data_IF_906963602515
#
_entry.id   IF_906963602515
#
_cell.length_a   1.000
_cell.length_b   1.000
_cell.length_c   1.000
_cell.angle_alpha   90.00
_cell.angle_beta   90.00
_cell.angle_gamma   90.00
#
_symmetry.space_group_name_H-M   'P 1'
#
loop_
_entity.id
_entity.type
_entity.pdbx_description
1 polymer ?
#
# COMPACT_ATOMS: atom_id res chain seq x y z
N UNK A 1 4.02 32.95 -16.54
CA UNK A 1 3.69 31.52 -16.43
C UNK A 1 3.94 31.59 -14.53
N UNK A 2 3.37 31.48 -13.39
CA UNK A 2 3.45 31.44 -12.04
C UNK A 2 4.30 30.34 -11.74
N UNK A 3 4.88 29.87 -11.14
CA UNK A 3 5.55 28.59 -10.40
C UNK A 3 4.55 27.92 -9.62
N UNK A 4 4.38 27.21 -9.56
CA UNK A 4 3.32 26.12 -8.83
C UNK A 4 4.39 26.39 -7.16
N UNK A 5 3.72 26.48 -6.00
CA UNK A 5 4.44 26.51 -4.58
C UNK A 5 4.12 25.35 -4.35
N UNK A 6 4.47 24.26 -3.86
CA UNK A 6 4.47 22.94 -3.05
C UNK A 6 4.79 23.18 -1.94
N UNK A 7 4.24 22.37 -0.77
CA UNK A 7 4.01 22.66 0.55
C UNK A 7 5.54 21.43 0.78
N UNK A 8 6.43 22.09 2.35
CA UNK A 8 7.32 21.09 2.47
C UNK A 8 6.87 20.61 3.70
N UNK A 9 7.04 19.52 4.37
CA UNK A 9 6.07 18.54 5.14
C UNK A 9 6.89 17.22 4.62
N UNK A 10 6.84 16.72 6.44
CA UNK A 10 6.85 15.09 6.66
C UNK A 10 5.98 14.13 6.37
N UNK A 11 4.88 14.86 6.11
CA UNK A 11 3.71 13.63 5.18
C UNK A 11 2.77 14.47 4.81
N UNK A 12 1.68 13.94 3.67
CA UNK A 12 0.42 14.52 3.36
C UNK A 12 -0.61 15.45 4.42
N UNK A 13 -0.44 14.83 5.91
CA UNK A 13 -1.31 15.22 6.56
C UNK A 13 -0.62 16.78 7.15
N UNK A 14 0.70 16.78 7.28
CA UNK A 14 1.31 17.80 7.95
C UNK A 14 1.75 18.37 6.63
N UNK A 15 1.40 18.35 5.14
CA UNK A 15 1.28 19.53 3.94
C UNK A 15 -0.24 19.97 4.02
N UNK A 16 -1.27 19.44 4.51
CA UNK A 16 -2.36 20.17 4.61
C UNK A 16 -2.75 20.83 5.76
N UNK A 17 -2.03 20.35 7.15
CA UNK A 17 -2.48 21.21 8.11
C UNK A 17 -1.75 22.44 8.58
N UNK A 18 -0.36 21.69 8.59
CA UNK A 18 0.97 23.06 9.22
C UNK A 18 2.33 22.51 8.52
N UNK A 19 2.22 22.87 6.63
CA UNK A 19 3.72 23.18 6.06
C UNK A 19 4.59 23.74 6.75
N UNK A 20 6.31 23.25 6.78
CA UNK A 20 7.07 24.09 7.09
C UNK A 20 7.16 25.20 6.10
N UNK A 21 6.76 25.14 4.84
CA UNK A 21 6.96 26.25 4.06
C UNK A 21 6.66 25.95 2.46
N UNK A 22 6.74 26.88 1.27
CA UNK A 22 6.42 26.40 0.05
C UNK A 22 7.81 26.90 -0.76
N UNK A 23 7.84 25.91 -1.91
CA UNK A 23 8.52 25.38 -2.60
C UNK A 23 7.99 25.01 -4.09
N UNK A 24 9.09 25.98 -4.78
CA UNK A 24 8.56 25.47 -6.45
C UNK A 24 9.72 24.52 -6.88
N UNK A 25 10.67 24.54 -6.07
CA UNK A 25 11.82 23.56 -6.62
C UNK A 25 12.98 23.11 -5.72
N UNK A 26 13.39 21.90 -5.37
CA UNK A 26 13.83 21.26 -4.91
C UNK A 26 14.90 22.23 -3.74
N UNK A 27 15.56 22.57 -4.64
CA UNK A 27 16.82 23.97 -3.79
C UNK A 27 16.06 24.72 -2.79
N UNK A 28 14.80 25.36 -3.42
CA UNK A 28 14.37 26.15 -2.29
C UNK A 28 13.66 25.38 -1.14
N UNK A 29 13.30 23.97 -1.16
CA UNK A 29 12.06 23.30 -0.16
C UNK A 29 13.43 22.75 0.16
N UNK A 30 14.45 22.52 -0.04
CA UNK A 30 15.61 22.23 0.66
C UNK A 30 16.07 22.91 1.63
N UNK A 31 16.00 24.50 1.38
CA UNK A 31 16.20 25.41 2.47
C UNK A 31 15.43 26.36 3.09
N UNK A 32 14.19 25.56 2.84
CA UNK A 32 13.39 25.20 4.08
C UNK A 32 12.92 24.38 4.98
N UNK A 33 13.67 22.93 4.61
CA UNK A 33 13.68 21.69 5.40
C UNK A 33 14.72 21.69 6.50
N UNK A 34 15.84 22.63 5.84
CA UNK A 34 17.50 22.45 6.20
C UNK A 34 18.11 21.55 6.09
N UNK A 35 17.13 19.52 5.43
CA UNK A 35 17.76 18.46 4.92
C UNK A 35 17.12 17.99 3.93
N UNK A 36 17.43 16.84 3.50
CA UNK A 36 17.57 16.59 2.25
C UNK A 36 16.00 16.59 1.45
N UNK A 37 15.14 16.51 0.54
CA UNK A 37 13.80 16.52 0.08
C UNK A 37 13.55 15.93 -0.55
N UNK A 38 12.63 15.06 -0.71
CA UNK A 38 11.88 14.71 -2.13
C UNK A 38 10.20 14.87 -2.20
N UNK A 39 10.05 14.70 -3.86
CA UNK A 39 8.98 15.32 -4.05
C UNK A 39 8.17 14.04 -4.44
N UNK A 40 7.35 13.95 -3.74
CA UNK A 40 5.96 12.77 -3.67
C UNK A 40 4.24 13.31 -3.79
N UNK A 41 3.70 12.61 -4.21
CA UNK A 41 2.43 12.66 -4.22
C UNK A 41 1.38 11.30 -3.18
N UNK A 42 1.25 11.17 -2.20
CA UNK A 42 0.60 10.70 -1.16
C UNK A 42 -1.17 10.93 -1.09
N UNK A 43 -2.05 9.59 -0.76
CA UNK A 43 -2.93 10.17 -0.33
C UNK A 43 -3.41 10.24 0.78
N UNK A 44 -3.91 10.87 1.61
CA UNK A 44 -4.66 11.57 2.46
C UNK A 44 -6.06 11.62 2.71
N UNK A 45 -6.51 11.20 4.43
CA UNK A 45 -7.81 11.35 4.59
C UNK A 45 -8.58 10.12 3.93
N UNK A 46 -9.84 10.05 4.37
CA UNK A 46 -11.10 8.85 3.92
C UNK A 46 -10.98 8.82 2.21
N UNK A 47 -11.60 7.44 1.90
CA UNK A 47 -11.70 7.38 0.80
C UNK A 47 -13.28 7.21 0.32
N UNK A 48 -13.86 7.60 -1.12
CA UNK A 48 -14.88 7.26 -1.00
C UNK A 48 -15.13 6.38 -2.26
N UNK A 49 -16.94 5.55 -1.89
CA UNK A 49 -17.37 5.21 -3.20
C UNK A 49 -17.25 5.99 -4.59
N UNK A 50 -17.78 7.20 -4.66
CA UNK A 50 -18.05 7.84 -5.80
C UNK A 50 -17.15 9.22 -5.87
N UNK A 51 -17.29 9.90 -7.05
CA UNK A 51 -16.03 11.11 -7.18
C UNK A 51 -17.27 12.36 -6.88
N UNK A 52 -18.48 12.43 -6.54
CA UNK A 52 -19.36 13.49 -6.27
C UNK A 52 -18.76 13.67 -4.62
N UNK A 53 -19.28 12.45 -3.85
CA UNK A 53 -18.87 12.57 -2.51
C UNK A 53 -17.91 12.74 -2.09
N UNK A 54 -16.42 12.59 -2.68
CA UNK A 54 -15.91 13.35 -2.44
C UNK A 54 -15.00 14.48 -2.54
N UNK A 55 -15.71 15.21 -3.50
CA UNK A 55 -15.46 16.22 -4.05
C UNK A 55 -16.76 17.19 -3.10
N UNK A 56 -17.87 16.40 -2.57
CA UNK A 56 -18.67 17.33 -1.86
C UNK A 56 -17.65 17.68 -0.26
N UNK A 57 -16.74 16.33 0.16
CA UNK A 57 -16.53 16.50 1.39
C UNK A 57 -14.79 17.28 1.14
N UNK A 58 -14.24 17.23 0.09
CA UNK A 58 -12.90 18.28 -0.45
C UNK A 58 -13.17 19.53 -1.17
N UNK A 59 -14.41 20.00 -1.33
CA UNK A 59 -14.71 20.78 -2.55
C UNK A 59 -13.36 22.15 -2.12
N UNK A 60 -13.59 22.29 -0.71
CA UNK A 60 -12.81 23.71 -0.28
C UNK A 60 -11.83 23.82 -0.38
N UNK A 61 -11.13 22.34 -0.51
CA UNK A 61 -9.84 21.93 -0.31
C UNK A 61 -8.47 21.73 -1.98
N UNK A 62 -9.80 21.88 -3.00
CA UNK A 62 -9.56 21.85 -4.21
C UNK A 62 -9.39 22.16 -5.03
N UNK A 63 -8.77 23.91 -4.34
CA UNK A 63 -8.66 25.35 -5.34
C UNK A 63 -7.05 25.05 -5.53
N UNK A 64 -6.26 24.69 -4.46
CA UNK A 64 -4.85 24.58 -4.81
C UNK A 64 -4.04 23.37 -5.81
N UNK A 65 -3.15 23.80 -6.98
CA UNK A 65 -3.08 22.58 -8.05
C UNK A 65 -2.12 21.71 -7.49
N UNK A 66 -1.36 21.57 -6.24
CA UNK A 66 -1.25 20.66 -5.73
C UNK A 66 -1.65 19.34 -4.41
N UNK A 67 -3.66 19.71 -4.64
CA UNK A 67 -4.20 19.03 -4.43
C UNK A 67 -5.38 18.61 -5.47
N UNK A 68 -5.17 17.23 -5.22
CA UNK A 68 -6.07 16.44 -6.37
C UNK A 68 -7.11 15.22 -6.57
N UNK A 69 -8.43 15.26 -6.36
CA UNK A 69 -8.79 13.88 -6.43
C UNK A 69 -8.38 12.97 -7.52
N UNK A 70 -8.17 11.70 -6.78
CA UNK A 70 -8.15 10.77 -7.87
C UNK A 70 -8.69 9.28 -7.65
N UNK A 71 -8.87 8.45 -8.72
CA UNK A 71 -9.62 7.11 -8.32
C UNK A 71 -8.37 6.61 -7.95
N UNK A 72 -8.44 5.37 -7.10
CA UNK A 72 -7.28 4.45 -6.66
C UNK A 72 -8.42 3.02 -6.50
N UNK A 73 -7.66 1.91 -7.33
CA UNK A 73 -8.30 0.42 -6.91
C UNK A 73 -7.82 0.18 -5.76
N UNK A 74 -8.75 -0.15 -4.87
CA UNK A 74 -8.91 -1.01 -3.91
C UNK A 74 -7.62 -2.22 -3.27
N UNK A 75 -6.97 -2.05 -2.52
CA UNK A 75 -6.23 -2.98 -2.32
C UNK A 75 -6.78 -4.66 -2.20
N UNK A 76 -6.04 -5.48 -2.60
CA UNK A 76 -6.58 -7.05 -2.47
C UNK A 76 -7.30 -7.51 -3.92
N UNK A 77 -7.44 -6.39 -4.76
CA UNK A 77 -8.10 -6.81 -5.66
C UNK A 77 -6.77 -7.16 -6.99
N UNK A 78 -6.74 -8.15 -7.31
CA UNK A 78 -5.43 -9.09 -8.75
C UNK A 78 -6.50 -8.22 -10.02
N UNK A 79 -5.95 -6.91 -10.26
CA UNK A 79 -6.48 -6.84 -11.82
C UNK A 79 -5.88 -7.95 -12.76
N UNK A 80 -6.73 -8.96 -13.50
CA UNK A 80 -6.35 -10.01 -14.33
C UNK A 80 -6.08 -9.07 -15.25
N UNK A 81 -4.51 -9.49 -15.44
CA UNK A 81 -3.49 -9.01 -16.85
C UNK A 81 -4.22 -9.79 -17.99
N UNK A 82 -4.91 -9.28 -18.90
CA UNK A 82 -5.24 -9.92 -20.10
C UNK A 82 -4.52 -10.99 -20.76
N UNK A 83 -4.04 -12.03 -20.69
CA UNK A 83 -3.01 -12.61 -21.63
C UNK A 83 -3.29 -12.47 -23.08
N UNK A 84 -2.39 -11.89 -23.66
CA UNK A 84 -2.76 -12.22 -25.24
C UNK A 84 -2.86 -13.94 -26.01
N UNK A 85 -3.96 -13.96 -26.21
CA UNK A 85 -4.38 -15.22 -26.79
C UNK A 85 -4.96 -14.94 -28.05
N UNK A 86 -4.20 -15.39 -28.90
CA UNK A 86 -5.03 -15.92 -30.50
C UNK A 86 -5.95 -17.22 -30.44
N UNK A 87 -7.04 -16.79 -30.74
CA UNK A 87 -7.48 -18.04 -31.04
C UNK A 87 -8.52 -17.28 -32.32
N UNK A 88 -8.68 -18.44 -33.62
CA UNK A 88 -9.50 -18.04 -35.03
C UNK A 88 -9.55 -16.48 -35.77
N UNK A 89 -8.19 -16.29 -35.60
CA UNK A 89 -7.64 -15.14 -36.00
C UNK A 89 -8.00 -14.00 -35.34
N UNK A 90 -8.39 -13.79 -34.27
CA UNK A 90 -9.07 -13.21 -33.53
C UNK A 90 -8.16 -12.43 -32.42
N UNK A 91 -7.40 -11.31 -31.85
CA UNK A 91 -7.17 -11.31 -31.00
C UNK A 91 -7.94 -10.74 -29.89
N UNK A 92 -8.33 -11.53 -28.53
CA UNK A 92 -8.88 -10.84 -27.43
C UNK A 92 -9.50 -12.26 -27.20
N UNK A 93 -9.09 -12.79 -25.67
CA UNK A 93 -10.69 -13.25 -24.95
C UNK A 93 -11.05 -11.99 -24.16
N UNK A 94 -12.08 -11.48 -24.13
CA UNK A 94 -13.34 -10.69 -23.25
C UNK A 94 -12.29 -10.25 -22.12
N UNK A 95 -12.03 -9.02 -21.92
CA UNK A 95 -11.85 -8.30 -20.41
C UNK A 95 -13.06 -8.99 -19.62
N UNK A 96 -12.11 -9.51 -17.99
CA UNK A 96 -13.31 -9.76 -17.25
C UNK A 96 -14.25 -8.36 -17.10
N UNK A 97 -15.71 -8.57 -17.11
CA UNK A 97 -17.20 -8.05 -16.63
C UNK A 97 -16.86 -7.28 -15.49
N UNK A 98 -16.38 -7.71 -14.88
CA UNK A 98 -15.88 -7.14 -13.12
C UNK A 98 -15.23 -6.00 -13.34
N UNK A 99 -15.45 -4.55 -13.34
CA UNK A 99 -14.94 -3.51 -12.92
C UNK A 99 -14.04 -3.69 -12.20
N UNK A 100 -12.77 -3.00 -11.27
CA UNK A 100 -12.08 -3.49 -10.66
C UNK A 100 -13.08 -2.23 -9.08
N UNK A 101 -12.95 -2.95 -7.97
CA UNK A 101 -13.70 -1.94 -7.21
C UNK A 101 -13.03 -0.86 -6.62
N UNK A 102 -12.74 0.46 -7.04
CA UNK A 102 -12.17 1.61 -6.65
C UNK A 102 -12.71 2.48 -5.99
N UNK A 103 -11.80 3.50 -5.01
CA UNK A 103 -12.25 4.74 -4.23
C UNK A 103 -11.89 6.03 -4.39
N UNK A 104 -12.48 6.39 -4.70
CA UNK A 104 -11.90 8.36 -4.64
C UNK A 104 -11.03 8.70 -3.45
N UNK A 105 -9.61 9.16 -3.30
CA UNK A 105 -9.14 9.75 -2.54
C UNK A 105 -8.26 10.68 -3.03
N UNK A 106 -8.16 11.68 -1.98
CA UNK A 106 -7.82 13.31 -2.43
C UNK A 106 -5.83 12.67 -2.25
N UNK A 107 -5.64 13.17 -3.10
CA UNK A 107 -3.65 13.15 -3.69
C UNK A 107 -3.17 14.26 -3.31
N UNK A 108 -2.19 15.12 -2.58
CA UNK A 108 -1.52 15.88 -1.88
C UNK A 108 -0.11 15.74 -2.70
N UNK A 109 0.29 16.37 -2.96
CA UNK A 109 1.52 16.84 -4.11
C UNK A 109 2.86 17.53 -2.96
N UNK A 110 4.12 17.14 -2.61
CA UNK A 110 3.97 18.02 -1.66
C UNK A 110 6.00 17.81 -1.93
N UNK A 111 6.89 18.20 -1.42
CA UNK A 111 8.38 17.89 -0.71
C UNK A 111 8.29 17.76 0.41
N UNK A 112 8.51 16.15 0.58
CA UNK A 112 8.56 15.19 1.81
C UNK A 112 10.40 15.55 2.45
N UNK A 113 10.42 15.41 3.10
CA UNK A 113 11.65 15.57 4.21
C UNK A 113 11.96 13.89 3.94
N UNK A 114 13.30 13.84 3.51
CA UNK A 114 14.01 12.56 3.30
C UNK A 114 13.81 11.31 4.45
N UNK A 115 14.49 12.00 5.43
CA UNK A 115 14.53 11.70 6.99
C UNK A 115 12.84 11.31 7.51
N UNK A 116 12.21 11.83 6.85
CA UNK A 116 10.73 11.26 6.93
C UNK A 116 10.54 10.05 7.30
N UNK A 117 9.66 8.90 7.99
CA UNK A 117 9.48 7.44 7.93
C UNK A 117 8.46 7.30 6.83
N UNK A 118 8.60 6.84 5.84
CA UNK A 118 7.78 6.73 4.58
C UNK A 118 6.05 5.42 5.48
N UNK A 119 5.39 5.88 5.37
CA UNK A 119 4.17 4.80 5.23
C UNK A 119 4.65 3.46 4.16
N UNK A 120 5.75 2.56 4.60
CA UNK A 120 5.83 1.53 3.62
C UNK A 120 5.18 0.58 3.35
N UNK A 121 4.21 -0.21 2.81
CA UNK A 121 3.39 -1.01 2.26
C UNK A 121 4.55 -1.94 1.81
N UNK A 122 5.62 -1.96 1.97
CA UNK A 122 6.82 -3.00 1.88
C UNK A 122 6.60 -4.35 1.53
N UNK A 123 6.66 -5.31 0.52
CA UNK A 123 6.45 -6.65 0.99
C UNK A 123 7.17 -7.32 1.92
N UNK A 124 6.83 -8.06 2.76
CA UNK A 124 6.97 -8.71 3.93
C UNK A 124 8.92 -9.27 3.49
N UNK A 125 9.77 -9.11 4.23
CA UNK A 125 10.87 -9.67 4.05
C UNK A 125 11.01 -11.64 3.44
N UNK A 126 10.30 -11.83 4.06
CA UNK A 126 9.66 -13.71 3.43
C UNK A 126 9.67 -13.97 1.64
N UNK A 127 7.84 -12.74 1.43
CA UNK A 127 7.60 -12.60 0.37
C UNK A 127 9.01 -12.35 -0.85
N UNK A 128 9.86 -11.35 -0.56
CA UNK A 128 11.05 -10.71 -1.16
C UNK A 128 11.87 -11.75 -1.39
N UNK A 129 11.94 -12.95 -0.67
CA UNK A 129 12.76 -13.75 -0.23
C UNK A 129 11.84 -14.87 -1.27
N UNK A 130 11.21 -15.16 -1.60
CA UNK A 130 10.23 -16.35 -2.35
C UNK A 130 10.22 -15.63 -3.73
N UNK A 131 10.44 -14.37 -4.53
CA UNK A 131 10.72 -14.04 -4.81
C UNK A 131 11.86 -13.46 -5.71
N UNK A 132 12.70 -13.92 -5.14
CA UNK A 132 14.48 -13.27 -5.78
C UNK A 132 14.70 -11.90 -5.97
N UNK A 133 13.67 -11.25 -5.42
CA UNK A 133 13.79 -9.68 -5.99
C UNK A 133 15.18 -9.29 -5.78
N UNK A 134 15.93 -8.23 -6.73
CA UNK A 134 17.06 -7.45 -6.14
C UNK A 134 16.19 -6.26 -5.53
N UNK A 135 16.79 -6.20 -4.02
CA UNK A 135 16.08 -5.22 -3.30
C UNK A 135 17.43 -4.24 -3.20
N UNK A 136 17.13 -2.78 -3.36
CA UNK A 136 17.63 -1.90 -2.53
C UNK A 136 18.36 -1.48 -1.00
N UNK A 137 18.97 -1.25 -0.66
CA UNK A 137 20.48 -1.09 0.57
C UNK A 137 18.66 -0.13 1.33
N UNK A 138 18.07 0.62 1.17
CA UNK A 138 16.98 1.53 1.95
C UNK A 138 15.68 0.47 1.90
N UNK A 139 15.63 -0.84 1.38
CA UNK A 139 14.47 -1.64 1.27
C UNK A 139 14.89 -2.48 2.23
N UNK A 140 16.00 -2.56 2.79
CA UNK A 140 16.46 -3.66 3.55
C UNK A 140 16.55 -3.12 4.61
N UNK A 141 17.01 -1.76 4.96
CA UNK A 141 17.08 -1.16 6.07
C UNK A 141 15.51 -1.21 6.60
N UNK A 142 14.36 -0.78 5.70
CA UNK A 142 13.36 -0.56 5.98
C UNK A 142 12.81 -2.10 6.45
N UNK A 143 12.65 -3.32 6.03
CA UNK A 143 12.39 -4.19 6.07
C UNK A 143 13.04 -4.98 7.89
N UNK A 144 13.74 -4.33 7.92
CA UNK A 144 14.65 -4.74 9.48
C UNK A 144 13.85 -4.46 10.48
N UNK A 145 13.45 -3.07 10.56
CA UNK A 145 12.82 -2.27 11.71
C UNK A 145 10.99 -2.80 11.55
N UNK A 146 10.64 -3.87 10.70
CA UNK A 146 9.57 -3.89 10.64
C UNK A 146 9.30 -5.11 11.61
N UNK A 147 7.92 -5.00 12.48
CA UNK A 147 7.41 -6.35 14.14
C UNK A 147 6.96 -7.19 12.50
N UNK A 148 7.65 -8.80 12.94
CA UNK A 148 7.05 -9.54 11.73
C UNK A 148 5.57 -9.73 11.65
N UNK A 149 5.15 -9.30 10.90
CA UNK A 149 3.27 -9.85 11.12
C UNK A 149 3.25 -11.06 9.99
N UNK A 150 1.98 -11.70 10.70
CA UNK A 150 1.27 -13.12 10.01
C UNK A 150 0.93 -13.14 8.50
N UNK A 151 1.52 -13.14 7.89
CA UNK A 151 1.40 -13.54 6.13
C UNK A 151 0.01 -14.09 5.87
N UNK A 152 -0.46 -15.06 6.25
CA UNK A 152 -1.53 -15.93 6.93
C UNK A 152 -2.24 -15.81 7.71
N UNK A 153 -3.46 -16.46 8.30
CA UNK A 153 -3.81 -17.38 9.53
C UNK A 153 -3.11 -18.06 9.79
N UNK A 154 -2.50 -18.61 10.74
CA UNK A 154 -1.51 -19.85 11.25
C UNK A 154 -2.81 -20.92 11.44
N UNK A 155 -2.92 -21.82 10.31
CA UNK A 155 -3.87 -23.07 10.16
C UNK A 155 -3.55 -23.87 11.57
N UNK A 156 -4.71 -23.97 11.71
CA UNK A 156 -4.51 -24.73 13.11
C UNK A 156 -4.16 -25.78 13.05
N UNK A 157 -2.78 -26.41 13.34
CA UNK A 157 -2.18 -27.08 13.93
C UNK A 157 -3.49 -28.39 14.01
N UNK A 158 -3.74 -29.32 13.74
CA UNK A 158 -4.00 -30.35 14.16
C UNK A 158 -3.89 -31.32 15.21
N UNK A 159 -4.01 -30.76 16.08
CA UNK A 159 -2.99 -31.58 17.31
C UNK A 159 -3.89 -32.13 17.84
N UNK A 160 -4.97 -32.74 17.15
CA UNK A 160 -5.88 -33.84 17.23
C UNK A 160 -5.27 -35.00 16.99
N UNK A 161 -3.98 -35.27 16.32
CA UNK A 161 -3.50 -36.46 15.63
C UNK A 161 -2.52 -37.64 16.79
N UNK A 162 -2.83 -37.43 17.52
CA UNK A 162 -2.31 -38.28 18.65
C UNK A 162 -3.11 -38.65 19.84
N UNK A 163 -4.60 -38.35 19.66
CA UNK A 163 -5.27 -39.18 20.83
C UNK A 163 -5.95 -40.55 20.04
N UNK A 164 -5.26 -41.39 19.81
CA UNK A 164 -5.49 -42.85 19.56
C UNK A 164 -6.32 -43.24 20.48
N UNK A 165 -7.84 -43.30 20.56
CA UNK A 165 -9.17 -43.74 20.75
C UNK A 165 -8.29 -45.23 21.07
N UNK A 166 -8.10 -45.88 22.25
CA UNK A 166 -8.27 -47.15 22.73
C UNK A 166 -9.38 -47.60 22.49
N UNK A 167 -9.47 -48.97 21.52
CA UNK A 167 -10.77 -49.48 21.22
C UNK A 167 -11.34 -49.75 22.50
N UNK A 168 -12.33 -49.66 22.80
CA UNK A 168 -13.45 -50.16 24.54
C UNK A 168 -13.36 -51.55 24.18
N UNK A 169 -12.68 -52.37 24.60
CA UNK A 169 -12.43 -53.59 24.10
C UNK A 169 -11.83 -54.07 26.08
N UNK A 170 -12.25 -54.49 26.93
CA UNK A 170 -11.65 -55.19 28.27
C UNK A 170 -10.95 -55.90 28.10
N UNK A 171 -10.23 -56.33 26.84
CA UNK A 171 -9.43 -57.44 26.66
C UNK A 171 -8.14 -57.64 25.96
N UNK A 172 -7.80 -56.22 25.38
CA UNK A 172 -6.43 -55.87 24.82
C UNK A 172 -5.77 -55.21 26.03
N UNK A 173 -4.81 -55.53 26.56
CA UNK A 173 -3.97 -55.06 27.43
C UNK A 173 -2.61 -54.32 26.30
N UNK A 174 -2.27 -52.95 26.70
CA UNK A 174 -1.27 -52.29 25.93
C UNK A 174 -0.09 -51.89 26.60
N UNK A 175 0.80 -52.41 26.65
CA UNK A 175 2.39 -52.29 27.28
C UNK A 175 2.39 -50.71 27.18
N UNK A 176 2.82 -50.25 28.33
CA UNK A 176 3.35 -48.83 28.33
C UNK A 176 4.74 -49.00 27.68
N UNK A 177 5.30 -47.87 27.25
CA UNK A 177 6.46 -47.73 26.85
C UNK A 177 6.68 -46.06 27.27
#
# INVERSE_FOLDING_TARGET
MTAILYPVAANAEKAMASPLGHAARERGALGVAGEAVVFTTDPTGPAFATREAAAEAYGALLDEPWRKLTEQILPGQKVGHAEPAMADGRRWSPPSDAAPRTAWRLMVSYWRIATAERPIETPQARRARRERQALDSETVRAMARQPLRPIEPQQPLDIGLFETRLPEAPHIVVPDE
#
